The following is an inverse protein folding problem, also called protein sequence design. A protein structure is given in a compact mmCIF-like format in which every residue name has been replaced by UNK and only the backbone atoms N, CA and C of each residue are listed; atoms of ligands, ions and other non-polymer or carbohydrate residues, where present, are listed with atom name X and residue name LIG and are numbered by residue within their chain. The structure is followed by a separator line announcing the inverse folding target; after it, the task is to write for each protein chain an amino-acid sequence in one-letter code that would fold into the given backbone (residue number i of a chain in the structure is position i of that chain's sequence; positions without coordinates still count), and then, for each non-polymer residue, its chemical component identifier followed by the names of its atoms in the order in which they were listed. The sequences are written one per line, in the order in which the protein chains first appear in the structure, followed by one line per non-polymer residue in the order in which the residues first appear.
data_IF_061457973897
#
_entry.id   IF_061457973897
#
_cell.length_a   1.000
_cell.length_b   1.000
_cell.length_c   1.000
_cell.angle_alpha   90.00
_cell.angle_beta   90.00
_cell.angle_gamma   90.00
#
_symmetry.space_group_name_H-M   'P 1'
#
loop_
_entity.id
_entity.type
_entity.pdbx_description
1 polymer ?
#
# COMPACT_ATOMS: atom_id res chain seq x y z
N UNK A 1 36.72 -5.59 -23.94
CA UNK A 1 35.57 -6.18 -24.05
C UNK A 1 35.56 -6.65 -22.01
N UNK A 2 36.29 -6.07 -21.43
CA UNK A 2 35.95 -5.63 -19.69
C UNK A 2 35.05 -4.54 -19.93
N UNK A 3 35.15 -3.40 -20.53
CA UNK A 3 34.41 -2.27 -20.15
C UNK A 3 32.92 -2.28 -20.97
N UNK A 4 32.54 -3.12 -21.83
CA UNK A 4 31.64 -3.41 -22.29
C UNK A 4 30.62 -4.11 -21.36
N UNK A 5 31.09 -5.10 -20.46
CA UNK A 5 30.39 -5.67 -19.51
C UNK A 5 30.01 -5.24 -18.18
N UNK A 6 30.83 -3.53 -17.94
CA UNK A 6 30.58 -3.07 -17.19
C UNK A 6 29.11 -2.00 -17.04
N UNK A 7 29.03 -1.73 -18.38
CA UNK A 7 27.94 -0.51 -18.96
C UNK A 7 27.07 -1.22 -18.61
N UNK A 8 26.98 -2.98 -19.34
CA UNK A 8 25.77 -3.83 -19.04
C UNK A 8 25.18 -4.17 -17.77
N UNK A 9 25.73 -3.54 -16.73
CA UNK A 9 25.50 -3.61 -15.22
C UNK A 9 25.03 -3.02 -15.06
N UNK A 10 26.00 -1.90 -15.33
CA UNK A 10 24.91 -0.31 -14.71
C UNK A 10 23.60 0.06 -15.55
N UNK A 11 23.52 -0.37 -16.13
CA UNK A 11 22.23 -0.32 -17.69
C UNK A 11 20.93 -1.33 -16.34
N UNK A 12 21.61 -2.54 -16.20
CA UNK A 12 20.51 -3.19 -15.72
C UNK A 12 20.42 -2.75 -13.92
N UNK A 13 21.17 -1.66 -13.72
CA UNK A 13 20.61 -1.13 -11.94
C UNK A 13 19.43 -0.20 -12.16
N UNK A 14 19.29 0.68 -13.20
CA UNK A 14 18.27 1.78 -13.72
C UNK A 14 17.08 1.66 -13.93
N UNK A 15 16.70 -0.01 -14.35
CA UNK A 15 15.08 0.11 -13.85
C UNK A 15 14.75 -0.78 -12.88
N UNK A 16 15.18 -0.60 -11.77
CA UNK A 16 14.33 -0.71 -10.61
C UNK A 16 12.87 -0.07 -10.75
N UNK A 17 12.15 -0.67 -11.78
CA UNK A 17 10.66 -0.42 -12.07
C UNK A 17 9.92 -0.11 -10.73
N UNK A 18 9.88 1.44 -10.27
CA UNK A 18 9.54 1.51 -9.27
C UNK A 18 8.15 1.27 -9.18
N UNK A 19 7.36 0.61 -8.01
CA UNK A 19 5.72 -0.39 -8.20
C UNK A 19 5.20 1.05 -7.66
N UNK A 20 4.54 1.62 -8.78
CA UNK A 20 3.41 2.44 -8.40
C UNK A 20 2.16 1.73 -7.92
N UNK A 21 1.80 0.95 -9.09
CA UNK A 21 0.49 -0.04 -8.98
C UNK A 21 0.43 -0.72 -7.40
N UNK A 22 1.00 -0.12 -6.46
CA UNK A 22 0.69 -0.88 -5.19
C UNK A 22 1.43 0.51 -4.09
N UNK A 23 0.80 0.30 -2.93
CA UNK A 23 0.99 1.35 -1.46
C UNK A 23 0.96 0.07 -0.93
N UNK A 24 1.77 0.35 0.90
CA UNK A 24 1.28 0.17 1.85
C UNK A 24 0.72 1.10 2.65
N UNK A 25 -0.35 0.71 3.42
CA UNK A 25 -1.17 1.41 4.68
C UNK A 25 -0.48 0.69 5.54
N UNK A 26 0.35 1.30 6.59
CA UNK A 26 1.05 1.01 7.65
C UNK A 26 0.18 1.42 8.99
N UNK A 27 -0.20 1.01 9.95
CA UNK A 27 -1.86 1.44 11.03
C UNK A 27 -0.56 1.02 12.12
N UNK A 28 -0.27 1.78 12.80
CA UNK A 28 0.79 2.39 14.13
C UNK A 28 -0.60 1.83 15.25
N UNK A 29 -0.52 1.44 16.23
CA UNK A 29 -0.99 1.24 17.28
C UNK A 29 -0.09 2.68 18.44
N UNK A 30 -0.69 3.46 18.80
CA UNK A 30 -0.33 4.55 19.58
C UNK A 30 -0.63 4.80 21.06
N UNK A 31 -1.69 3.70 21.21
CA UNK A 31 -2.40 3.49 22.48
C UNK A 31 -1.43 2.94 23.40
N UNK A 32 -2.64 2.73 24.77
CA UNK A 32 -1.60 1.88 25.79
C UNK A 32 -2.26 0.56 25.56
N UNK A 33 -3.13 -0.04 25.05
CA UNK A 33 -3.64 -1.18 25.11
C UNK A 33 -4.07 -1.50 23.74
N UNK A 34 -4.40 -3.05 23.59
CA UNK A 34 -4.74 -3.61 22.08
C UNK A 34 -5.81 -2.66 21.53
N UNK A 35 -5.92 -2.45 20.31
CA UNK A 35 -6.64 -1.69 19.76
C UNK A 35 -7.92 -3.10 18.78
N UNK A 36 -9.14 -3.04 19.29
CA UNK A 36 -9.67 -3.98 18.96
C UNK A 36 -10.29 -2.95 17.54
N UNK A 37 -11.12 -3.35 16.48
CA UNK A 37 -12.41 -3.27 15.43
C UNK A 37 -11.73 -2.00 15.42
N UNK A 38 -10.71 -1.32 14.94
CA UNK A 38 -10.24 -0.05 14.89
C UNK A 38 -10.55 0.53 13.08
N UNK A 39 -11.17 1.22 13.09
CA UNK A 39 -11.94 2.20 12.15
C UNK A 39 -10.22 3.09 11.31
N UNK A 40 -9.94 2.48 10.07
CA UNK A 40 -8.70 3.31 9.61
C UNK A 40 -9.51 3.88 8.54
N UNK A 41 -9.04 5.57 8.64
CA UNK A 41 -9.47 6.33 7.51
C UNK A 41 -8.10 6.88 6.79
N UNK A 42 -8.14 6.83 5.66
CA UNK A 42 -6.78 7.06 4.38
C UNK A 42 -7.36 7.96 3.27
N UNK A 43 -6.82 9.05 3.44
CA UNK A 43 -6.97 10.28 2.46
C UNK A 43 -6.84 9.49 1.35
N UNK A 44 -8.00 9.67 0.31
CA UNK A 44 -8.16 9.65 -1.23
C UNK A 44 -6.95 10.38 -1.93
N UNK A 45 -6.33 11.80 -1.37
CA UNK A 45 -5.51 12.41 -1.87
C UNK A 45 -3.97 11.67 -1.98
N UNK A 46 -3.88 11.17 -0.48
CA UNK A 46 -2.53 10.53 -0.30
C UNK A 46 -2.55 9.33 -1.16
N UNK A 47 -3.95 8.21 -1.43
CA UNK A 47 -4.11 7.26 -2.27
C UNK A 47 -3.24 7.66 -3.59
N UNK A 48 -3.96 8.69 -3.92
CA UNK A 48 -3.79 9.06 -5.45
C UNK A 48 -2.74 9.50 -6.24
N UNK A 49 -2.14 10.48 -4.99
CA UNK A 49 -0.46 10.52 -4.92
C UNK A 49 0.43 9.50 -4.68
N UNK A 50 0.13 8.55 -4.21
CA UNK A 50 1.49 7.16 -3.36
C UNK A 50 1.13 6.28 -5.01
N UNK A 51 -0.25 6.15 -5.54
CA UNK A 51 -0.50 5.25 -6.54
C UNK A 51 -0.11 5.77 -7.89
N UNK A 52 -0.61 7.03 -7.89
CA UNK A 52 -0.79 7.77 -9.40
C UNK A 52 -2.17 6.99 -9.66
N UNK A 53 -2.93 7.16 -9.06
CA UNK A 53 -4.40 6.05 -9.47
C UNK A 53 -5.36 7.74 -10.02
N UNK A 54 -5.32 7.07 -11.09
CA UNK A 54 -6.76 7.37 -12.11
C UNK A 54 -8.12 7.58 -11.92
N UNK A 55 -9.46 8.30 -12.36
CA UNK A 55 -10.84 7.81 -11.73
C UNK A 55 -10.87 6.80 -12.38
N UNK A 56 -10.44 6.12 -13.69
CA UNK A 56 -10.99 4.51 -13.81
C UNK A 56 -10.45 3.31 -13.40
N UNK A 57 -9.08 3.65 -12.44
CA UNK A 57 -8.80 2.72 -11.77
C UNK A 57 -9.65 1.95 -10.66
N UNK A 58 -9.30 0.42 -10.60
CA UNK A 58 -10.24 -0.03 -9.35
C UNK A 58 -9.18 -0.30 -8.29
N UNK A 59 -9.34 -0.17 -7.11
CA UNK A 59 -8.79 -0.46 -5.84
C UNK A 59 -8.81 -1.75 -5.51
N UNK A 60 -8.46 -2.21 -4.75
CA UNK A 60 -8.33 -3.38 -4.06
C UNK A 60 -7.67 -3.79 -2.88
N UNK A 61 -7.89 -3.56 -1.43
CA UNK A 61 -7.09 -3.37 -0.55
C UNK A 61 -6.91 -4.76 0.06
N UNK A 62 -5.30 -5.33 0.31
CA UNK A 62 -5.45 -6.57 0.93
C UNK A 62 -4.48 -6.72 2.21
N UNK A 63 -4.50 -7.10 2.99
CA UNK A 63 -3.85 -7.87 4.54
C UNK A 63 -2.84 -8.51 4.54
N UNK A 64 -2.15 -8.91 5.25
CA UNK A 64 -0.98 -9.33 5.66
C UNK A 64 -0.84 -10.78 4.79
N UNK A 65 -2.20 -11.36 4.83
CA UNK A 65 -1.88 -12.57 4.28
C UNK A 65 -2.68 -12.45 2.57
N UNK A 66 -2.96 -11.33 2.05
CA UNK A 66 -2.77 -11.26 0.62
C UNK A 66 -4.68 -11.23 0.48
N UNK A 67 -5.32 -11.41 1.44
CA UNK A 67 -7.07 -11.61 1.12
C UNK A 67 -7.24 -10.29 1.23
N UNK A 68 -8.19 -10.68 0.39
CA UNK A 68 -8.92 -8.92 0.16
C UNK A 68 -9.77 -8.33 1.10
N UNK A 69 -9.62 -7.35 1.29
CA UNK A 69 -10.76 -6.56 2.88
C UNK A 69 -11.46 -5.79 2.41
N UNK A 70 -12.66 -5.66 2.19
CA UNK A 70 -13.54 -4.73 2.43
C UNK A 70 -13.53 -3.46 3.03
N UNK A 71 -13.54 -2.36 1.79
CA UNK A 71 -13.40 -0.98 2.27
C UNK A 71 -14.46 -0.07 1.77
N UNK A 72 -14.59 1.01 2.53
CA UNK A 72 -15.68 2.19 1.53
C UNK A 72 -15.01 3.17 1.65
N UNK A 73 -16.15 4.21 0.69
CA UNK A 73 -15.20 5.57 0.58
C UNK A 73 -16.46 6.27 1.56
N UNK A 74 -15.86 7.33 2.10
CA UNK A 74 -16.62 8.33 3.09
C UNK A 74 -17.45 9.53 1.46
N UNK A 75 -18.26 9.86 2.22
CA UNK A 75 -19.35 10.88 1.86
C UNK A 75 -18.26 11.83 1.09
N UNK A 76 -18.20 11.87 -0.54
CA UNK A 76 -17.59 12.59 -1.34
C UNK A 76 -16.45 11.96 -1.65
N UNK A 77 -16.08 10.64 -1.17
CA UNK A 77 -15.10 10.14 -2.18
C UNK A 77 -13.49 11.03 -1.75
N UNK A 78 -13.58 11.78 -0.49
CA UNK A 78 -12.26 12.19 0.38
C UNK A 78 -11.13 11.17 0.48
N UNK A 79 -12.16 9.89 1.22
CA UNK A 79 -11.30 9.03 1.83
C UNK A 79 -11.60 7.19 1.68
N UNK A 80 -10.96 6.33 1.68
CA UNK A 80 -11.69 5.28 2.03
C UNK A 80 -11.28 4.98 3.86
N UNK A 81 -12.38 3.99 3.91
CA UNK A 81 -12.35 3.45 5.46
C UNK A 81 -12.67 2.12 5.35
N UNK A 82 -12.12 1.63 6.58
CA UNK A 82 -12.01 -0.07 6.68
C UNK A 82 -11.73 -0.39 7.99
N UNK A 83 -12.21 -1.67 8.50
CA UNK A 83 -12.09 -1.97 10.04
C UNK A 83 -10.63 -2.97 9.59
N UNK A 84 -10.40 -2.44 11.18
CA UNK A 84 -8.91 -3.35 11.26
C UNK A 84 -9.49 -4.33 12.48
N UNK A 85 -9.44 -5.80 12.49
CA UNK A 85 -10.15 -6.36 13.54
C UNK A 85 -9.12 -6.10 14.98
N UNK A 86 -7.78 -6.07 15.01
CA UNK A 86 -6.66 -6.37 16.55
C UNK A 86 -5.51 -5.53 15.39
N UNK A 87 -5.14 -4.28 16.61
CA UNK A 87 -3.85 -3.91 16.47
C UNK A 87 -3.18 -3.75 17.70
N UNK A 88 -2.04 -4.63 17.86
CA UNK A 88 -1.58 -4.86 19.01
C UNK A 88 -0.95 -3.77 19.78
N UNK A 89 -1.09 -3.64 21.19
CA UNK A 89 -0.20 -2.85 21.88
C UNK A 89 1.49 -2.90 21.09
N UNK A 90 1.90 -1.45 20.75
CA UNK A 90 3.44 -1.29 20.41
C UNK A 90 3.73 -2.07 18.90
N UNK A 91 2.85 -2.12 18.53
CA UNK A 91 2.87 -3.18 17.21
C UNK A 91 2.05 -2.63 15.98
N UNK A 92 2.89 -2.69 14.98
CA UNK A 92 1.92 -2.27 13.14
C UNK A 92 1.81 -3.24 12.58
N UNK A 93 0.37 -2.72 11.89
CA UNK A 93 -0.22 -3.82 10.96
C UNK A 93 -0.12 -3.19 9.16
N UNK A 94 0.35 -4.36 8.61
CA UNK A 94 0.34 -4.13 6.97
C UNK A 94 -0.50 -4.14 6.58
N UNK A 95 -1.64 -3.61 5.46
CA UNK A 95 -2.79 -3.36 4.61
C UNK A 95 -1.81 -2.83 3.01
N UNK A 96 -2.14 -3.25 1.97
CA UNK A 96 -1.79 -3.56 0.51
C UNK A 96 -2.82 -2.80 -0.02
N UNK A 97 -2.93 -1.47 -0.39
CA UNK A 97 -3.66 -0.97 -1.87
C UNK A 97 -3.32 -1.02 -2.96
N UNK A 98 -3.91 -2.19 -3.61
CA UNK A 98 -3.34 -2.24 -5.51
C UNK A 98 -4.06 -1.84 -6.11
N UNK A 99 -3.83 -1.48 -7.62
CA UNK A 99 -4.56 -0.97 -8.74
C UNK A 99 -5.23 -2.05 -9.34
N UNK A 100 -6.59 -2.69 -9.15
CA UNK A 100 -7.38 -4.01 -9.86
C UNK A 100 -7.40 -4.60 -11.38
N UNK A 101 -6.42 -3.33 -12.38
CA UNK A 101 -6.73 -3.37 -13.34
C UNK A 101 -5.08 -4.09 -14.03
N UNK A 102 -4.58 -4.72 -13.26
CA UNK A 102 -2.82 -5.31 -12.73
C UNK A 102 -3.49 -6.51 -12.52
N UNK A 103 -2.88 -7.86 -13.15
CA UNK A 103 -2.42 -8.91 -12.59
C UNK A 103 -1.75 -8.82 -10.96
N UNK A 104 -2.71 -8.75 -9.76
CA UNK A 104 -1.72 -8.80 -8.58
C UNK A 104 -0.47 -9.88 -8.42
N UNK A 105 -0.37 -10.50 -9.40
CA UNK A 105 0.93 -11.69 -9.64
C UNK A 105 1.98 -10.60 -9.86
N UNK A 106 2.08 -9.87 -10.91
CA UNK A 106 3.09 -8.79 -11.60
C UNK A 106 3.11 -7.65 -9.96
N UNK A 107 2.55 -7.50 -9.17
CA UNK A 107 3.06 -6.62 -7.96
C UNK A 107 3.52 -7.27 -6.93
N UNK A 108 3.82 -8.70 -6.88
CA UNK A 108 3.91 -9.06 -6.00
C UNK A 108 5.70 -9.35 -6.10
N UNK A 109 6.43 -9.25 -7.58
CA UNK A 109 7.51 -9.44 -7.56
C UNK A 109 8.31 -8.08 -7.61
N UNK A 110 7.76 -6.91 -7.66
CA UNK A 110 8.52 -5.27 -7.58
C UNK A 110 8.63 -5.23 -6.17
N UNK A 111 9.46 -4.87 -5.65
CA UNK A 111 9.66 -3.78 -4.74
C UNK A 111 9.19 -2.27 -4.41
N UNK A 112 7.94 -3.02 -3.28
CA UNK A 112 7.22 -1.36 -2.91
C UNK A 112 7.69 -0.31 -1.99
N UNK A 113 7.86 0.79 -2.69
CA UNK A 113 8.30 2.01 -2.92
C UNK A 113 7.96 3.10 -1.56
N UNK A 114 6.37 2.87 -1.37
CA UNK A 114 5.72 3.79 -0.84
C UNK A 114 5.05 3.26 0.42
N UNK A 115 4.77 3.99 1.00
CA UNK A 115 3.81 3.37 2.42
C UNK A 115 2.91 4.89 3.52
N UNK A 116 1.84 4.83 3.20
CA UNK A 116 0.61 5.98 4.08
C UNK A 116 0.74 5.20 5.66
N UNK A 117 1.20 6.23 6.46
CA UNK A 117 1.34 5.76 7.80
C UNK A 117 -0.27 6.28 8.61
N UNK A 118 -0.65 5.92 9.11
CA UNK A 118 -2.22 5.73 9.88
C UNK A 118 -2.10 5.18 11.09
N UNK A 119 -1.83 6.06 12.30
CA UNK A 119 -2.25 5.78 13.82
C UNK A 119 -3.69 5.42 14.30
N UNK A 120 -3.74 4.36 15.41
CA UNK A 120 -4.96 3.97 15.92
C UNK A 120 -4.25 4.09 17.60
N UNK A 121 -5.50 4.66 18.00
CA UNK A 121 -5.41 5.00 19.77
C UNK A 121 -5.51 3.45 20.43
#
# INVERSE_FOLDING_TARGET
MKQFLIILCLALACVSCQNTDTVNILITNVGHADCHNATVTVPMSEVVQRLHAGPADTLILLNERNTAVHFSYTAGHEAITFTVPLVKFRSQKSYTLNKGNKRLRDNLLRFRTSSITVTVP
#
